data_IF_689328603539
#
_entry.id   IF_689328603539
#
_cell.length_a   1.000
_cell.length_b   1.000
_cell.length_c   1.000
_cell.angle_alpha   90.00
_cell.angle_beta   90.00
_cell.angle_gamma   90.00
#
_symmetry.space_group_name_H-M   'P 1'
#
loop_
_entity.id
_entity.type
_entity.pdbx_description
1 polymer ?
#
# COMPACT_ATOMS: atom_id res chain seq x y z
N UNK A 1 41.98 24.49 -40.75
CA UNK A 1 41.68 23.30 -41.54
C UNK A 1 41.50 22.37 -40.17
N UNK A 2 40.28 21.85 -40.04
CA UNK A 2 40.84 20.62 -38.69
C UNK A 2 40.48 19.10 -39.50
N UNK A 3 41.42 18.15 -39.39
CA UNK A 3 41.05 16.82 -39.96
C UNK A 3 40.20 15.98 -39.08
N UNK A 4 39.52 15.79 -39.33
CA UNK A 4 38.73 14.71 -38.87
C UNK A 4 39.11 13.59 -38.69
N UNK A 5 39.99 13.18 -37.63
CA UNK A 5 40.91 12.01 -37.80
C UNK A 5 39.65 11.09 -36.81
N UNK A 6 39.31 9.82 -37.86
CA UNK A 6 38.29 8.81 -37.19
C UNK A 6 39.06 7.53 -36.55
N UNK A 7 39.58 7.55 -34.92
CA UNK A 7 40.20 6.10 -34.32
C UNK A 7 39.49 5.05 -34.47
N UNK A 8 40.35 3.78 -35.61
CA UNK A 8 39.40 3.04 -35.74
C UNK A 8 39.82 2.01 -34.24
N UNK A 9 38.86 1.55 -33.25
CA UNK A 9 38.98 0.95 -32.48
C UNK A 9 39.03 -0.41 -32.70
N UNK A 10 40.01 -1.56 -32.08
CA UNK A 10 39.60 -2.74 -32.42
C UNK A 10 38.17 -3.39 -31.41
N UNK A 11 37.78 -4.28 -32.56
CA UNK A 11 36.05 -4.68 -32.21
C UNK A 11 36.04 -5.16 -30.69
N UNK A 12 37.01 -5.90 -30.17
CA UNK A 12 36.90 -6.15 -28.62
C UNK A 12 36.68 -5.58 -27.65
N UNK A 13 37.62 -3.70 -27.80
CA UNK A 13 37.50 -2.70 -27.30
C UNK A 13 36.39 -2.00 -27.42
N UNK A 14 35.49 -2.10 -29.11
CA UNK A 14 33.94 -1.38 -28.89
C UNK A 14 33.14 -2.30 -28.25
N UNK A 15 33.31 -3.47 -28.09
CA UNK A 15 32.13 -4.42 -27.46
C UNK A 15 32.49 -3.99 -26.00
N UNK A 16 33.33 -3.97 -25.33
CA UNK A 16 33.44 -3.64 -24.30
C UNK A 16 32.99 -2.09 -23.66
N UNK A 17 33.38 -1.12 -24.99
CA UNK A 17 32.94 0.13 -24.71
C UNK A 17 31.60 0.22 -24.60
N UNK A 18 30.44 -0.23 -25.63
CA UNK A 18 29.25 -0.56 -25.83
C UNK A 18 28.69 -1.22 -24.58
N UNK A 19 29.14 -2.40 -23.90
CA UNK A 19 28.74 -3.31 -22.74
C UNK A 19 29.13 -2.11 -21.65
N UNK A 20 29.52 -1.02 -21.75
CA UNK A 20 29.80 -0.02 -20.08
C UNK A 20 28.75 0.77 -20.65
N UNK A 21 28.50 1.07 -21.68
CA UNK A 21 27.63 1.78 -22.38
C UNK A 21 25.76 1.61 -22.08
N UNK A 22 25.83 0.37 -22.35
CA UNK A 22 24.72 -0.33 -21.36
C UNK A 22 24.33 -0.05 -19.79
N UNK A 23 25.60 -0.48 -19.60
CA UNK A 23 25.43 -1.16 -18.00
C UNK A 23 25.19 0.63 -17.46
N UNK A 24 25.56 1.69 -17.76
CA UNK A 24 25.71 3.31 -17.39
C UNK A 24 24.19 3.71 -17.88
N UNK A 25 23.63 3.14 -19.18
CA UNK A 25 22.55 3.37 -19.30
C UNK A 25 21.39 2.85 -18.49
N UNK A 26 21.40 1.45 -17.96
CA UNK A 26 20.85 0.62 -17.36
C UNK A 26 20.65 1.56 -15.97
N UNK A 27 22.16 1.68 -15.28
CA UNK A 27 22.16 2.13 -14.33
C UNK A 27 21.28 3.90 -13.68
N UNK A 28 21.20 4.42 -15.14
CA UNK A 28 20.52 5.61 -15.05
C UNK A 28 19.24 5.79 -14.88
N UNK A 29 18.86 4.66 -15.76
CA UNK A 29 17.26 4.35 -15.46
C UNK A 29 16.29 4.03 -13.92
N UNK A 30 17.31 3.11 -13.55
CA UNK A 30 17.50 2.60 -12.23
C UNK A 30 17.75 3.56 -11.10
N UNK A 31 18.39 4.74 -11.31
CA UNK A 31 18.52 5.39 -10.47
C UNK A 31 17.69 6.55 -10.34
N UNK A 32 16.97 6.76 -11.62
CA UNK A 32 15.98 8.14 -11.77
C UNK A 32 14.34 6.98 -11.13
N UNK A 33 14.51 6.03 -11.26
CA UNK A 33 13.30 4.75 -10.99
C UNK A 33 13.51 5.19 -9.42
N UNK A 34 14.37 4.74 -8.57
CA UNK A 34 14.53 5.23 -7.16
C UNK A 34 14.43 6.39 -6.69
N UNK A 35 14.73 7.43 -7.26
CA UNK A 35 14.66 8.84 -7.28
C UNK A 35 13.26 9.03 -6.99
N UNK A 36 12.41 8.75 -7.86
CA UNK A 36 11.08 8.58 -7.94
C UNK A 36 10.36 7.80 -6.55
N UNK A 37 10.53 6.74 -6.56
CA UNK A 37 10.04 6.07 -5.36
C UNK A 37 10.47 6.98 -4.05
N UNK A 38 11.39 6.95 -3.70
CA UNK A 38 11.69 8.04 -2.44
C UNK A 38 11.38 9.23 -2.51
N UNK A 39 11.28 10.03 -3.72
CA UNK A 39 10.32 11.37 -3.78
C UNK A 39 9.01 10.93 -3.30
N UNK A 40 8.05 9.90 -3.76
CA UNK A 40 6.85 9.45 -3.28
C UNK A 40 6.66 8.83 -1.96
N UNK A 41 7.79 8.01 -1.60
CA UNK A 41 7.83 8.01 -0.14
C UNK A 41 7.78 9.40 0.86
N UNK A 42 8.72 10.09 0.63
CA UNK A 42 9.20 11.06 1.17
C UNK A 42 7.43 12.50 1.00
N UNK A 43 7.10 12.09 0.18
CA UNK A 43 6.33 12.90 0.06
C UNK A 43 4.62 12.64 0.86
N UNK A 44 4.39 11.26 0.56
CA UNK A 44 3.34 10.37 1.33
C UNK A 44 4.04 10.84 2.76
N UNK A 45 4.81 10.43 3.52
CA UNK A 45 5.11 10.03 4.64
C UNK A 45 5.21 11.82 5.23
N UNK A 46 6.12 12.69 4.47
CA UNK A 46 5.84 14.06 5.09
C UNK A 46 5.24 14.94 4.63
N UNK A 47 4.66 14.83 4.44
CA UNK A 47 3.80 15.81 3.74
C UNK A 47 1.72 15.17 3.95
N UNK A 48 1.75 14.10 3.43
CA UNK A 48 0.42 13.73 3.13
C UNK A 48 0.31 13.15 4.64
N UNK A 49 0.65 11.87 4.92
CA UNK A 49 0.22 11.34 6.40
C UNK A 49 1.14 11.73 7.10
N UNK A 50 1.43 12.81 7.66
CA UNK A 50 2.05 13.16 8.61
C UNK A 50 1.28 13.30 9.49
N UNK A 51 0.22 14.25 9.73
CA UNK A 51 -1.06 13.82 10.51
C UNK A 51 -2.41 13.74 9.91
N UNK A 52 -3.03 13.44 10.61
CA UNK A 52 -4.73 13.19 10.27
C UNK A 52 -5.21 14.32 9.61
N UNK A 53 -4.82 15.56 9.53
CA UNK A 53 -5.65 17.40 8.96
C UNK A 53 -5.06 16.86 7.61
N UNK A 54 -3.71 16.88 7.36
CA UNK A 54 -2.88 16.79 6.06
C UNK A 54 -3.62 15.22 5.26
N UNK A 55 -3.78 14.28 5.97
CA UNK A 55 -4.57 13.00 5.36
C UNK A 55 -5.77 13.35 4.72
N UNK A 56 -6.53 13.99 5.29
CA UNK A 56 -7.82 14.95 4.89
C UNK A 56 -8.09 15.47 4.15
N UNK A 57 -7.22 16.69 3.66
CA UNK A 57 -6.86 17.95 2.53
C UNK A 57 -6.57 16.76 1.65
N UNK A 58 -5.49 15.97 1.91
CA UNK A 58 -5.14 14.96 0.17
C UNK A 58 -6.28 13.77 0.10
N UNK A 59 -6.88 13.70 0.56
CA UNK A 59 -8.27 12.45 0.42
C UNK A 59 -9.31 13.59 -0.52
N UNK A 60 -9.72 14.82 0.39
CA UNK A 60 -10.50 15.69 -0.20
C UNK A 60 -10.20 15.85 -2.26
N UNK A 61 -8.65 16.30 -2.09
CA UNK A 61 -7.98 16.89 -3.45
C UNK A 61 -8.39 15.79 -4.30
N UNK A 62 -8.14 14.31 -4.05
CA UNK A 62 -8.24 13.22 -4.84
C UNK A 62 -9.40 12.64 -5.16
N UNK A 63 -10.55 13.01 -4.16
CA UNK A 63 -11.96 12.43 -4.63
C UNK A 63 -12.32 13.78 -4.73
N UNK A 64 -12.38 14.75 -5.26
CA UNK A 64 -13.50 15.80 -5.90
C UNK A 64 -14.00 16.15 -4.81
N UNK A 65 -13.51 16.32 -3.94
CA UNK A 65 -14.39 17.41 -2.29
C UNK A 65 -15.04 16.63 -1.87
N UNK A 66 -15.63 15.52 -1.94
CA UNK A 66 -16.30 15.12 -1.33
C UNK A 66 -16.57 14.82 0.32
N UNK A 67 -16.92 16.27 0.83
CA UNK A 67 -16.78 15.60 2.11
C UNK A 67 -17.35 14.69 3.12
N UNK A 68 -19.01 14.31 2.79
CA UNK A 68 -19.73 13.61 3.34
C UNK A 68 -18.90 11.93 3.62
N UNK A 69 -18.59 11.54 2.88
CA UNK A 69 -17.49 10.60 2.58
C UNK A 69 -16.69 10.82 3.37
N UNK A 70 -15.64 11.79 3.18
CA UNK A 70 -14.29 12.33 4.13
C UNK A 70 -14.39 12.40 5.24
N UNK A 71 -15.68 12.30 5.61
CA UNK A 71 -16.07 12.57 7.02
C UNK A 71 -16.41 11.42 7.80
N UNK A 72 -16.66 10.29 6.86
CA UNK A 72 -17.20 8.62 7.03
C UNK A 72 -16.04 8.21 7.40
N UNK A 73 -14.77 8.20 6.09
CA UNK A 73 -13.50 7.84 6.39
C UNK A 73 -12.66 8.59 7.04
N UNK A 74 -12.91 9.21 7.93
CA UNK A 74 -12.25 10.56 8.84
C UNK A 74 -11.14 8.89 10.12
N UNK A 75 -11.97 8.13 10.84
CA UNK A 75 -11.97 7.17 11.44
C UNK A 75 -10.63 6.44 10.75
N UNK A 76 -10.62 6.01 9.67
CA UNK A 76 -9.62 5.03 8.88
C UNK A 76 -8.40 5.99 8.34
N UNK A 77 -8.15 7.26 8.01
CA UNK A 77 -7.57 8.52 8.01
C UNK A 77 -6.36 8.80 9.22
N UNK A 78 -7.42 8.58 10.31
CA UNK A 78 -6.96 8.45 11.79
C UNK A 78 -5.55 7.29 12.35
N UNK A 79 -6.23 6.34 11.67
CA UNK A 79 -5.99 5.27 12.30
C UNK A 79 -4.27 4.78 11.12
N UNK A 80 -4.77 5.33 9.48
CA UNK A 80 -3.84 5.33 8.90
C UNK A 80 -2.27 5.85 9.12
N UNK A 81 -2.16 7.56 9.41
CA UNK A 81 -1.92 8.35 10.10
C UNK A 81 -1.08 7.99 11.21
N UNK A 82 -1.60 7.63 12.63
CA UNK A 82 -0.98 7.05 13.42
C UNK A 82 -0.37 5.95 13.83
N UNK A 83 -0.71 5.08 12.13
CA UNK A 83 1.01 3.82 12.31
C UNK A 83 1.90 4.19 11.26
N UNK A 84 1.37 5.37 10.37
CA UNK A 84 2.93 5.61 9.85
C UNK A 84 4.13 6.04 10.53
N UNK A 85 3.38 6.90 11.74
CA UNK A 85 3.50 8.08 12.62
C UNK A 85 4.31 6.80 13.94
N UNK A 86 3.82 5.41 14.14
CA UNK A 86 4.16 4.46 15.14
C UNK A 86 3.16 5.42 16.16
N UNK A 87 2.46 6.11 16.56
CA UNK A 87 2.06 6.75 17.67
C UNK A 87 0.08 6.02 17.60
N UNK A 88 -0.39 6.12 18.89
CA UNK A 88 -2.03 5.56 19.19
C UNK A 88 -2.47 6.62 18.57
N UNK A 89 -3.74 6.29 18.44
CA UNK A 89 -4.66 7.48 17.62
C UNK A 89 -5.21 8.30 18.87
N UNK A 90 -5.89 9.46 18.08
CA UNK A 90 -5.80 10.54 19.49
C UNK A 90 -7.26 10.00 19.94
N UNK A 91 -7.26 10.33 21.06
CA UNK A 91 -8.36 10.02 21.48
C UNK A 91 -9.79 10.50 20.98
N UNK A 92 -9.84 11.78 20.69
CA UNK A 92 -10.81 12.32 20.02
C UNK A 92 -11.48 11.05 19.06
N UNK A 93 -10.64 10.69 18.26
CA UNK A 93 -10.88 10.30 17.01
C UNK A 93 -11.16 8.92 17.30
N UNK A 94 -11.03 8.19 18.34
CA UNK A 94 -10.93 6.45 18.63
C UNK A 94 -12.49 6.46 18.62
N UNK A 95 -13.19 7.05 18.67
CA UNK A 95 -14.80 6.56 19.02
C UNK A 95 -15.38 6.66 17.29
N UNK A 96 -14.25 6.99 16.25
CA UNK A 96 -15.05 6.79 14.95
C UNK A 96 -14.44 5.34 14.40
N UNK A 97 -13.48 4.62 15.41
CA UNK A 97 -12.67 3.64 14.69
C UNK A 97 -13.56 2.46 14.99
N UNK A 98 -14.90 2.40 16.29
CA UNK A 98 -15.50 1.49 16.62
C UNK A 98 -16.73 0.92 15.00
N UNK A 99 -15.64 -0.17 14.70
CA UNK A 99 -16.63 -1.20 13.51
C UNK A 99 -18.01 -0.94 12.58
N UNK A 100 -17.35 -0.25 11.52
CA UNK A 100 -18.39 -0.55 10.79
C UNK A 100 -18.93 -2.00 10.62
N UNK A 101 -19.75 -2.35 11.40
CA UNK A 101 -20.56 -3.82 10.83
C UNK A 101 -20.82 -3.70 10.06
N UNK A 102 -20.80 -3.69 8.61
CA UNK A 102 -21.33 -3.56 7.66
C UNK A 102 -22.16 -4.30 7.69
N UNK A 103 -23.48 -4.59 8.23
CA UNK A 103 -24.65 -5.06 8.22
C UNK A 103 -24.96 -5.83 7.03
N UNK A 104 -24.24 -6.98 6.24
CA UNK A 104 -24.45 -7.44 5.03
C UNK A 104 -25.24 -8.61 5.82
N UNK A 105 -26.36 -8.71 5.42
CA UNK A 105 -27.51 -9.86 5.90
C UNK A 105 -27.15 -10.90 4.98
N UNK A 106 -26.04 -11.36 5.95
CA UNK A 106 -25.64 -13.53 5.30
C UNK A 106 -26.69 -14.36 5.68
N UNK A 107 -27.48 -14.47 4.64
CA UNK A 107 -28.28 -15.81 4.93
C UNK A 107 -27.70 -17.01 5.28
N UNK A 108 -26.75 -16.87 6.17
CA UNK A 108 -25.94 -18.22 6.83
C UNK A 108 -25.35 -18.68 7.62
N UNK A 109 -24.94 -19.52 8.55
CA UNK A 109 -24.78 -19.87 9.59
C UNK A 109 -23.75 -18.90 10.14
N UNK A 110 -23.66 -17.59 11.01
CA UNK A 110 -22.71 -16.82 11.61
C UNK A 110 -22.02 -17.40 12.89
N UNK A 111 -20.69 -17.55 12.35
CA UNK A 111 -19.57 -18.27 12.93
C UNK A 111 -19.07 -16.42 13.37
N UNK A 112 -19.28 -15.96 14.70
CA UNK A 112 -19.11 -15.34 15.67
C UNK A 112 -18.00 -15.66 16.53
N UNK A 113 -16.96 -15.45 16.33
CA UNK A 113 -15.50 -16.20 16.99
C UNK A 113 -15.57 -15.20 18.77
N UNK A 114 -16.46 -15.10 19.21
CA UNK A 114 -16.71 -14.35 21.06
C UNK A 114 -16.07 -15.92 22.12
N UNK A 115 -15.18 -15.72 22.96
CA UNK A 115 -15.06 -16.49 23.29
C UNK A 115 -15.75 -17.22 24.57
N UNK A 116 -16.96 -18.19 24.21
CA UNK A 116 -17.45 -18.34 25.14
C UNK A 116 -17.10 -19.96 26.00
N UNK A 117 -17.13 -19.05 27.54
CA UNK A 117 -16.78 -20.25 28.21
C UNK A 117 -17.61 -21.53 28.17
N UNK A 118 -17.25 -22.45 28.37
CA UNK A 118 -17.63 -23.94 28.50
C UNK A 118 -18.69 -24.49 27.49
N UNK A 119 -18.64 -25.15 26.33
CA UNK A 119 -19.61 -26.28 26.28
C UNK A 119 -19.32 -26.92 24.88
N UNK A 120 -18.99 -28.14 25.28
CA UNK A 120 -18.46 -29.25 24.30
C UNK A 120 -19.58 -29.73 23.47
N UNK A 121 -18.78 -29.24 22.12
CA UNK A 121 -19.05 -30.09 20.94
C UNK A 121 -19.29 -31.25 20.73
N UNK A 122 -20.28 -32.27 20.81
CA UNK A 122 -20.34 -32.99 19.35
C UNK A 122 -20.56 -33.00 18.22
N UNK A 123 -19.67 -33.29 17.53
CA UNK A 123 -19.96 -33.52 16.21
C UNK A 123 -20.57 -34.75 15.75
N UNK A 124 -21.66 -34.15 15.16
CA UNK A 124 -22.37 -36.03 13.81
C UNK A 124 -21.71 -35.72 12.67
N UNK A 125 -20.92 -36.49 12.40
CA UNK A 125 -20.11 -36.69 11.12
C UNK A 125 -20.93 -36.68 9.48
N UNK A 126 -20.28 -36.05 8.39
CA UNK A 126 -21.60 -35.95 7.59
C UNK A 126 -21.00 -37.86 6.98
N UNK A 127 -22.19 -38.19 5.98
CA UNK A 127 -22.21 -39.25 5.09
C UNK A 127 -22.03 -40.64 5.13
N UNK A 128 -23.44 -41.64 5.08
CA UNK A 128 -23.09 -42.86 4.72
C UNK A 128 -23.07 -42.69 3.54
N UNK A 129 -22.26 -43.29 2.46
CA UNK A 129 -22.25 -44.21 1.81
C UNK A 129 -23.20 -45.74 1.71
N UNK A 130 -24.16 -45.59 0.55
CA UNK A 130 -25.06 -46.60 0.49
C UNK A 130 -23.72 -47.76 -0.29
N UNK A 131 -23.82 -49.06 -0.24
CA UNK A 131 -23.46 -50.05 -1.01
C UNK A 131 -24.24 -51.15 -0.68
N UNK A 132 -24.52 -51.25 -2.01
CA UNK A 132 -26.01 -52.72 -2.56
C UNK A 132 -26.99 -53.00 -1.61
#
# INVERSE_FOLDING_TARGET
MTEDVRPTLHQHDQERLDGLAGVRKDQAVWEHQRKYERSTHKYLGEDVLKDTGSAVVWWLAKNDEQVERTVEDLGMLARLTSAVNDTDVPERLRALIHNAISGGVQHGPVIQSGRIAGLTFHVHGPGLPVQD
#
